data_IF_095341219183
#
_entry.id   IF_095341219183
#
_cell.length_a   1.000
_cell.length_b   1.000
_cell.length_c   1.000
_cell.angle_alpha   90.00
_cell.angle_beta   90.00
_cell.angle_gamma   90.00
#
_symmetry.space_group_name_H-M   'P 1'
#
loop_
_entity.id
_entity.type
_entity.pdbx_description
1 polymer ?
#
# COMPACT_ATOMS: atom_id res chain seq x y z
N UNK A 1 -30.39 4.81 22.55
CA UNK A 1 -30.33 4.96 20.98
C UNK A 1 -28.67 4.95 20.80
N UNK A 2 -28.63 3.78 20.34
CA UNK A 2 -26.99 3.39 19.42
C UNK A 2 -27.00 4.60 18.43
N UNK A 3 -26.01 5.25 18.47
CA UNK A 3 -25.28 6.38 17.38
C UNK A 3 -24.97 5.16 16.47
N UNK A 4 -25.90 5.19 15.41
CA UNK A 4 -25.18 4.62 14.17
C UNK A 4 -23.92 4.75 13.46
N UNK A 5 -23.02 4.94 14.52
CA UNK A 5 -21.44 5.46 14.10
C UNK A 5 -21.20 4.89 12.26
N UNK A 6 -20.79 5.46 11.73
CA UNK A 6 -20.77 5.21 10.55
C UNK A 6 -19.11 5.11 10.74
N UNK A 7 -18.51 3.91 10.71
CA UNK A 7 -17.39 4.10 10.08
C UNK A 7 -16.98 3.95 8.88
N UNK A 8 -15.30 4.61 8.47
CA UNK A 8 -14.75 4.42 6.95
C UNK A 8 -13.17 4.12 6.95
N UNK A 9 -12.84 3.74 5.85
CA UNK A 9 -11.08 3.70 6.21
C UNK A 9 -10.79 5.01 5.35
N UNK A 10 -10.43 5.79 5.99
CA UNK A 10 -9.93 7.34 6.16
C UNK A 10 -8.10 6.79 4.91
N UNK A 11 -8.66 8.56 4.02
CA UNK A 11 -7.31 8.70 2.99
C UNK A 11 -6.27 8.21 3.80
N UNK A 12 -4.93 8.13 3.11
CA UNK A 12 -3.67 7.81 3.41
C UNK A 12 -3.19 9.17 4.36
N UNK A 13 -3.48 10.45 3.42
CA UNK A 13 -3.09 12.00 3.88
C UNK A 13 -3.84 12.36 4.87
N UNK A 14 -4.61 11.49 5.37
CA UNK A 14 -5.14 12.16 6.68
C UNK A 14 -4.73 12.06 8.24
N UNK A 15 -5.12 12.64 9.16
CA UNK A 15 -4.41 12.69 10.05
C UNK A 15 -3.75 11.50 10.72
N UNK A 16 -2.49 11.28 10.96
CA UNK A 16 -1.96 9.55 11.69
C UNK A 16 -0.93 9.80 12.93
N UNK A 17 -1.52 8.78 13.06
CA UNK A 17 -0.15 8.97 14.85
C UNK A 17 0.98 8.18 14.79
N UNK A 18 1.23 7.25 13.29
CA UNK A 18 2.52 6.37 13.09
C UNK A 18 2.52 5.77 11.90
N UNK A 19 3.57 5.09 11.81
CA UNK A 19 3.70 3.98 10.98
C UNK A 19 4.80 2.90 11.85
N UNK A 20 3.96 1.56 11.37
CA UNK A 20 4.33 0.47 11.62
C UNK A 20 5.47 0.14 10.35
N UNK A 21 6.77 -0.77 10.80
CA UNK A 21 7.36 -1.45 10.29
C UNK A 21 7.86 -2.76 10.67
N UNK A 22 7.81 -3.46 9.69
CA UNK A 22 8.38 -4.76 10.56
C UNK A 22 9.97 -5.54 9.76
N UNK A 23 10.88 -5.74 10.57
CA UNK A 23 12.29 -5.39 10.99
C UNK A 23 12.71 -6.69 10.15
N UNK A 24 13.46 -6.21 8.75
CA UNK A 24 14.29 -7.31 8.52
C UNK A 24 15.56 -8.10 9.31
N UNK A 25 15.83 -9.76 8.91
CA UNK A 25 16.39 -10.24 9.66
C UNK A 25 16.83 -11.58 9.12
N UNK A 26 17.73 -12.06 9.55
CA UNK A 26 18.81 -13.04 9.30
C UNK A 26 17.88 -14.64 9.36
N UNK A 27 16.79 -14.14 9.40
CA UNK A 27 15.78 -15.77 9.28
C UNK A 27 14.64 -15.32 7.96
N UNK A 28 14.90 -15.03 7.04
CA UNK A 28 13.98 -14.29 5.63
C UNK A 28 14.87 -14.38 4.79
N UNK A 29 14.28 -14.04 3.79
CA UNK A 29 15.15 -14.02 2.26
C UNK A 29 15.75 -13.14 2.37
N UNK A 30 15.70 -11.89 3.36
CA UNK A 30 16.90 -10.98 3.50
C UNK A 30 18.06 -11.12 4.15
N UNK A 31 18.62 -12.33 4.38
CA UNK A 31 19.32 -12.60 4.93
C UNK A 31 20.81 -12.48 3.60
N UNK A 32 20.77 -12.63 2.53
CA UNK A 32 22.33 -12.13 1.65
C UNK A 32 22.48 -10.91 1.62
N UNK A 33 21.35 -9.76 1.91
CA UNK A 33 21.13 -8.55 1.44
C UNK A 33 20.99 -7.60 3.17
N UNK A 34 21.22 -8.43 4.40
CA UNK A 34 20.80 -7.88 5.38
C UNK A 34 21.06 -6.37 6.03
N UNK A 35 22.70 -6.34 5.45
CA UNK A 35 22.99 -4.97 6.04
C UNK A 35 22.32 -3.69 5.39
N UNK A 36 22.58 -4.32 3.70
CA UNK A 36 21.77 -3.39 2.59
C UNK A 36 20.58 -3.01 2.83
N UNK A 37 19.24 -4.06 3.44
CA UNK A 37 18.12 -3.50 3.93
C UNK A 37 17.86 -3.12 4.84
N UNK A 38 18.38 -3.24 6.30
CA UNK A 38 18.75 -2.74 7.48
C UNK A 38 19.15 -1.39 7.10
N UNK A 39 20.43 -1.11 6.25
CA UNK A 39 20.62 0.27 6.46
C UNK A 39 18.99 1.20 5.78
N UNK A 40 18.21 0.76 4.29
CA UNK A 40 17.45 1.48 4.21
C UNK A 40 16.31 1.51 4.79
N UNK A 41 15.73 0.81 6.01
CA UNK A 41 14.81 0.50 6.80
C UNK A 41 14.94 1.79 8.01
N UNK A 42 16.81 2.06 8.28
CA UNK A 42 17.41 2.98 9.19
C UNK A 42 16.65 4.58 8.30
N UNK A 43 17.03 4.70 7.46
CA UNK A 43 16.94 5.72 6.44
C UNK A 43 15.27 6.27 6.31
N UNK A 44 14.53 5.18 6.28
CA UNK A 44 13.11 5.14 6.21
C UNK A 44 12.53 5.21 7.76
N UNK A 45 12.88 5.12 8.89
CA UNK A 45 12.65 5.62 10.13
C UNK A 45 13.33 6.53 10.27
N UNK A 46 14.61 7.04 10.00
CA UNK A 46 14.82 8.64 10.54
C UNK A 46 14.16 9.47 9.67
N UNK A 47 13.65 9.35 8.61
CA UNK A 47 12.80 10.12 7.65
C UNK A 47 11.77 10.37 8.42
N UNK A 48 10.58 9.04 8.72
CA UNK A 48 9.39 9.33 9.56
C UNK A 48 9.53 9.77 10.53
N UNK A 49 10.57 9.45 12.01
CA UNK A 49 10.46 9.91 13.02
C UNK A 49 10.53 11.84 12.95
N UNK A 50 11.25 12.28 12.10
CA UNK A 50 10.75 13.44 11.93
C UNK A 50 9.36 14.31 12.28
N UNK A 51 8.54 13.94 11.68
CA UNK A 51 6.87 13.76 11.13
C UNK A 51 6.29 13.24 12.33
N UNK A 52 6.02 11.96 12.36
CA UNK A 52 5.86 11.06 13.73
C UNK A 52 6.09 10.02 13.97
N UNK A 53 5.28 8.94 14.72
CA UNK A 53 6.01 7.80 15.42
C UNK A 53 6.02 6.46 14.94
N UNK A 54 6.91 6.18 15.26
CA UNK A 54 7.57 4.54 14.48
C UNK A 54 7.34 3.43 15.34
N UNK A 55 6.17 2.37 14.35
CA UNK A 55 5.82 1.12 15.18
C UNK A 55 6.90 0.07 14.93
N UNK A 56 8.06 0.08 15.56
CA UNK A 56 8.89 -1.12 15.24
C UNK A 56 8.04 -2.43 15.89
N UNK A 57 7.79 -3.44 14.50
CA UNK A 57 7.57 -4.93 14.76
C UNK A 57 8.98 -5.56 15.11
N UNK A 58 9.06 -6.72 15.78
CA UNK A 58 10.16 -7.58 15.74
C UNK A 58 10.36 -9.03 16.17
N UNK A 59 11.14 -9.56 15.53
CA UNK A 59 10.79 -11.19 15.22
C UNK A 59 10.16 -11.86 16.51
N UNK A 60 9.36 -12.97 16.51
CA UNK A 60 9.16 -13.82 15.24
C UNK A 60 8.84 -13.12 14.01
N UNK A 61 8.82 -13.50 12.76
CA UNK A 61 7.97 -13.26 11.58
C UNK A 61 8.64 -13.91 10.69
N UNK A 62 7.83 -13.52 9.70
CA UNK A 62 7.95 -14.67 8.14
C UNK A 62 8.44 -13.52 7.36
N UNK A 63 8.20 -12.09 7.23
CA UNK A 63 8.97 -11.66 6.58
C UNK A 63 8.39 -9.87 6.64
N UNK A 64 8.59 -8.96 5.63
CA UNK A 64 8.75 -7.70 6.27
C UNK A 64 7.59 -6.55 5.70
N UNK A 65 6.31 -7.10 5.33
CA UNK A 65 5.64 -6.60 4.37
C UNK A 65 4.40 -6.18 5.01
N UNK A 66 4.65 -5.01 6.12
CA UNK A 66 3.61 -4.72 6.76
C UNK A 66 2.53 -4.21 6.26
N UNK A 67 2.88 -3.49 5.22
CA UNK A 67 1.43 -3.08 4.44
C UNK A 67 0.10 -4.03 4.43
N UNK A 68 1.05 -5.56 4.05
CA UNK A 68 -0.12 -6.74 3.55
C UNK A 68 -0.57 -7.25 4.95
N UNK A 69 0.20 -7.30 6.01
CA UNK A 69 -0.26 -7.82 6.96
C UNK A 69 -0.69 -6.98 8.33
N UNK A 70 -0.40 -5.61 7.97
CA UNK A 70 -0.79 -4.57 9.22
C UNK A 70 -2.19 -4.51 9.20
N UNK A 71 -2.59 -4.41 10.37
CA UNK A 71 -4.46 -3.46 10.68
C UNK A 71 -4.52 -2.62 9.17
N UNK A 72 -5.42 -2.94 8.75
CA UNK A 72 -6.25 -1.69 7.96
C UNK A 72 -7.56 -1.43 8.73
N UNK A 73 -7.10 0.14 9.07
CA UNK A 73 -7.72 0.46 10.36
C UNK A 73 -8.97 1.78 9.79
N UNK A 74 -10.18 1.60 10.71
CA UNK A 74 -11.25 2.46 10.34
C UNK A 74 -11.40 3.70 11.43
N UNK A 75 -12.11 4.27 10.79
CA UNK A 75 -12.23 5.69 12.05
C UNK A 75 -13.72 6.07 11.83
N UNK A 76 -14.61 6.45 12.95
CA UNK A 76 -15.21 7.02 12.90
C UNK A 76 -15.80 8.40 12.86
N UNK A 77 -16.21 9.59 13.20
CA UNK A 77 -16.31 11.36 13.21
C UNK A 77 -15.81 11.80 14.58
N UNK A 78 -16.23 10.72 15.43
CA UNK A 78 -15.63 10.93 17.10
C UNK A 78 -13.99 10.61 17.19
N UNK A 79 -13.55 10.25 16.10
CA UNK A 79 -11.95 9.89 16.09
C UNK A 79 -11.87 8.13 16.57
N UNK A 80 -12.80 7.70 17.14
CA UNK A 80 -12.15 6.08 17.46
C UNK A 80 -12.57 5.38 16.17
N UNK A 81 -11.38 3.85 16.57
CA UNK A 81 -10.35 3.33 15.75
C UNK A 81 -11.20 1.74 15.70
N UNK A 82 -11.59 1.61 14.68
CA UNK A 82 -11.50 -0.17 14.20
C UNK A 82 -10.07 -0.67 13.68
N UNK A 83 -9.47 -1.77 14.73
CA UNK A 83 -8.46 -2.26 14.03
C UNK A 83 -8.67 -3.39 13.43
N UNK A 84 -8.99 -3.67 11.87
CA UNK A 84 -9.40 -4.90 11.36
C UNK A 84 -8.21 -5.49 11.23
N UNK A 85 -8.30 -6.92 11.43
CA UNK A 85 -7.48 -7.64 11.51
C UNK A 85 -8.22 -8.89 10.46
N UNK A 86 -7.51 -9.03 8.93
CA UNK A 86 -7.28 -10.13 8.23
C UNK A 86 -6.40 -11.03 7.66
N UNK A 87 -6.61 -11.88 6.94
CA UNK A 87 -6.01 -12.60 7.11
C UNK A 87 -5.24 -12.32 5.94
N UNK A 88 -3.53 -12.79 6.34
CA UNK A 88 -2.48 -12.37 5.28
C UNK A 88 -2.12 -13.98 5.18
N UNK A 89 -2.21 -14.16 3.24
CA UNK A 89 -1.75 -15.68 3.23
C UNK A 89 -0.35 -15.44 2.20
N UNK A 90 0.22 -14.33 2.08
CA UNK A 90 1.41 -14.58 1.23
C UNK A 90 1.16 -14.64 -0.04
N UNK A 91 0.33 -13.74 -0.15
CA UNK A 91 -0.11 -13.28 -1.72
C UNK A 91 -1.26 -14.78 -2.11
N UNK A 92 -1.75 -15.68 -1.74
CA UNK A 92 -2.53 -16.34 -2.29
C UNK A 92 -1.34 -17.86 -1.82
N UNK A 93 -1.20 -17.80 -1.03
CA UNK A 93 -0.35 -18.77 -0.67
C UNK A 93 1.23 -19.46 -0.78
N UNK A 94 1.54 -18.11 -1.57
CA UNK A 94 3.29 -18.54 -2.41
C UNK A 94 4.04 -18.80 -1.22
N UNK A 95 4.12 -18.27 -0.33
CA UNK A 95 5.10 -18.20 0.96
C UNK A 95 4.39 -18.52 2.42
N UNK A 96 5.60 -18.91 3.37
CA UNK A 96 4.90 -19.24 4.55
C UNK A 96 4.33 -17.81 5.65
N UNK A 97 3.13 -17.77 5.76
CA UNK A 97 2.28 -16.66 6.54
C UNK A 97 1.92 -16.37 8.36
N UNK A 98 2.75 -18.08 8.76
CA UNK A 98 1.89 -17.96 10.04
C UNK A 98 2.34 -16.86 11.44
N UNK A 99 3.77 -16.86 10.92
CA UNK A 99 4.14 -16.05 11.83
C UNK A 99 3.77 -14.16 11.54
N UNK A 100 3.84 -13.85 10.44
CA UNK A 100 3.01 -12.63 9.87
C UNK A 100 1.78 -12.08 10.19
N UNK A 101 0.76 -13.51 9.69
CA UNK A 101 -0.59 -13.41 10.34
C UNK A 101 -0.82 -13.31 11.90
N UNK A 102 0.14 -13.61 12.58
CA UNK A 102 -0.16 -13.43 14.47
C UNK A 102 0.41 -11.64 14.92
N UNK A 103 1.35 -11.23 13.31
CA UNK A 103 1.31 -9.58 14.48
C UNK A 103 0.45 -8.75 14.88
N UNK A 104 -0.39 -8.90 14.16
CA UNK A 104 -2.02 -7.70 14.51
C UNK A 104 -2.24 -8.32 16.20
N UNK A 105 -2.71 -9.86 15.84
CA UNK A 105 -3.19 -10.12 16.95
C UNK A 105 -1.92 -9.80 18.41
N UNK A 106 -1.00 -10.18 18.59
CA UNK A 106 0.24 -9.70 19.59
C UNK A 106 0.27 -8.18 19.94
N UNK A 107 0.57 -7.45 18.37
CA UNK A 107 0.68 -6.02 19.03
C UNK A 107 -0.69 -5.62 19.99
N UNK A 108 -1.67 -6.26 19.49
CA UNK A 108 -3.33 -5.83 20.54
C UNK A 108 -3.12 -6.39 21.75
N UNK A 109 -2.59 -7.52 22.11
CA UNK A 109 -2.59 -8.03 23.62
C UNK A 109 -1.76 -7.22 23.75
N UNK A 110 -0.56 -6.74 23.33
CA UNK A 110 0.39 -5.97 24.36
C UNK A 110 0.17 -4.73 24.60
N UNK A 111 -0.50 -4.00 23.83
CA UNK A 111 -1.26 -2.85 24.40
C UNK A 111 -0.62 -1.90 23.30
N UNK A 112 0.07 -2.31 22.38
CA UNK A 112 1.01 -1.50 21.54
C UNK A 112 0.27 -0.66 20.48
N UNK A 113 -0.80 -0.79 20.17
CA UNK A 113 -1.67 -0.53 19.23
C UNK A 113 -3.41 0.04 20.28
N UNK A 114 -3.94 0.74 20.10
CA UNK A 114 -5.65 1.47 20.62
C UNK A 114 -6.28 1.67 19.44
N UNK A 115 -7.37 0.79 19.93
CA UNK A 115 -8.98 0.53 18.97
C UNK A 115 -9.63 -0.33 19.40
N UNK A 116 -10.90 -0.46 18.56
CA UNK A 116 -11.55 -1.93 19.08
C UNK A 116 -10.41 -2.72 17.64
N UNK A 117 -10.33 -3.89 18.52
CA UNK A 117 -9.98 -5.41 17.73
C UNK A 117 -10.98 -5.93 16.76
N UNK A 118 -11.26 -6.04 15.77
CA UNK A 118 -12.25 -6.48 14.62
C UNK A 118 -11.82 -7.85 14.23
N UNK A 119 -11.88 -8.91 14.62
CA UNK A 119 -11.77 -10.28 13.72
C UNK A 119 -12.56 -10.40 12.20
N UNK A 120 -11.50 -10.26 11.54
CA UNK A 120 -11.67 -10.29 9.58
C UNK A 120 -10.76 -11.71 9.12
N UNK A 121 -10.57 -12.43 9.90
CA UNK A 121 -9.22 -13.24 9.58
C UNK A 121 -10.09 -14.91 8.38
N UNK A 122 -11.63 -14.44 8.33
CA UNK A 122 -12.21 -15.39 7.05
C UNK A 122 -12.15 -14.68 5.96
N UNK A 123 -11.57 -14.06 5.68
CA UNK A 123 -11.09 -13.24 4.74
C UNK A 123 -9.83 -12.39 4.06
N UNK A 124 -9.29 -12.88 3.32
CA UNK A 124 -8.05 -12.26 2.48
C UNK A 124 -7.96 -10.93 2.03
N UNK A 125 -6.56 -10.24 2.48
CA UNK A 125 -7.06 -9.39 2.50
C UNK A 125 -5.92 -8.51 2.78
N UNK A 126 -5.04 -7.66 1.56
CA UNK A 126 -3.90 -7.07 1.80
C UNK A 126 -3.90 -5.36 1.60
N UNK A 127 -3.26 -4.88 2.90
CA UNK A 127 -3.23 -3.67 2.70
C UNK A 127 -2.97 -2.69 1.12
N UNK A 128 -1.98 -3.15 0.78
CA UNK A 128 -1.53 -2.61 -0.69
C UNK A 128 -2.41 -2.84 -1.58
N UNK A 129 -3.61 -4.11 -1.53
CA UNK A 129 -4.37 -4.51 -2.55
C UNK A 129 -5.55 -3.45 -2.83
N UNK A 130 -5.73 -2.31 -1.99
CA UNK A 130 -6.93 -1.16 -1.88
C UNK A 130 -6.26 0.08 -1.36
N UNK A 131 -6.80 1.06 -2.55
CA UNK A 131 -6.79 2.42 -2.30
C UNK A 131 -7.85 3.29 -1.39
N UNK A 132 -7.59 4.31 -0.64
CA UNK A 132 -9.18 4.87 -0.25
C UNK A 132 -8.99 6.33 -0.20
N UNK A 133 -10.27 6.66 -0.71
CA UNK A 133 -10.33 8.31 -1.14
C UNK A 133 -10.87 9.21 0.42
N UNK A 134 -11.09 8.41 1.40
CA UNK A 134 -11.60 8.65 2.60
C UNK A 134 -13.23 9.21 2.65
N UNK A 135 -13.70 9.12 1.64
CA UNK A 135 -15.12 9.55 1.34
C UNK A 135 -15.81 8.30 0.69
N UNK A 136 -15.49 7.29 0.76
CA UNK A 136 -16.05 6.17 0.92
C UNK A 136 -15.99 5.19 -0.79
N UNK A 137 -15.07 5.64 -1.87
CA UNK A 137 -14.69 5.31 -2.97
C UNK A 137 -13.14 4.49 -2.29
N UNK A 138 -13.21 3.44 -2.46
CA UNK A 138 -11.68 2.43 -2.56
C UNK A 138 -11.93 2.16 -4.00
N UNK A 139 -10.25 2.09 -4.48
CA UNK A 139 -9.92 1.21 -5.79
C UNK A 139 -8.94 -0.20 -5.21
N UNK A 140 -9.60 -1.09 -5.93
CA UNK A 140 -8.56 -2.14 -6.06
C UNK A 140 -8.35 -2.80 -7.65
N UNK A 141 -7.53 -3.77 -8.09
CA UNK A 141 -7.34 -4.36 -9.30
C UNK A 141 -8.18 -5.84 -9.30
N UNK A 142 -8.73 -6.15 -10.40
CA UNK A 142 -9.23 -7.49 -10.63
C UNK A 142 -8.01 -8.69 -10.59
N UNK A 143 -7.28 -8.46 -11.01
CA UNK A 143 -5.83 -9.20 -10.78
C UNK A 143 -5.56 -9.79 -9.60
N UNK A 144 -5.66 -8.60 -8.55
CA UNK A 144 -5.38 -9.46 -7.27
C UNK A 144 -6.48 -9.90 -6.37
N UNK A 145 -7.84 -9.21 -6.32
CA UNK A 145 -8.98 -10.09 -5.72
C UNK A 145 -9.50 -11.03 -6.28
N UNK A 146 -9.56 -11.10 -7.51
CA UNK A 146 -9.53 -12.50 -8.49
C UNK A 146 -8.54 -13.66 -8.56
N UNK A 147 -7.52 -12.83 -7.92
CA UNK A 147 -6.19 -14.34 -8.01
C UNK A 147 -6.68 -15.27 -7.03
N UNK A 148 -6.36 -16.69 -7.83
CA UNK A 148 -6.45 -17.79 -6.72
C UNK A 148 -5.77 -17.92 -5.31
N UNK A 149 -6.20 -18.79 -4.33
CA UNK A 149 -5.60 -18.73 -3.25
C UNK A 149 -5.87 -17.61 -2.80
N UNK A 150 -7.43 -16.70 -2.88
CA UNK A 150 -7.39 -15.13 -2.28
C UNK A 150 -8.81 -16.03 -1.19
N UNK A 151 -9.89 -15.55 -2.05
CA UNK A 151 -11.14 -15.57 -1.34
C UNK A 151 -12.39 -16.16 -1.97
N UNK A 152 -11.50 -17.11 -3.19
CA UNK A 152 -12.19 -18.02 -4.16
C UNK A 152 -13.35 -19.13 -3.51
N UNK A 153 -13.97 -19.69 -3.71
CA UNK A 153 -14.78 -19.28 -4.93
C UNK A 153 -15.99 -18.53 -5.15
N UNK A 154 -15.47 -16.77 -3.68
CA UNK A 154 -16.17 -15.79 -4.11
C UNK A 154 -16.50 -15.13 -5.47
N UNK A 155 -17.39 -14.69 -6.03
CA UNK A 155 -17.58 -13.90 -7.27
C UNK A 155 -17.22 -12.00 -6.88
N UNK A 156 -16.47 -11.43 -8.09
CA UNK A 156 -16.62 -10.25 -7.54
C UNK A 156 -17.07 -9.59 -7.20
N UNK A 157 -18.66 -9.70 -7.42
CA UNK A 157 -19.54 -9.18 -6.76
C UNK A 157 -19.81 -9.74 -5.14
N UNK A 158 -19.64 -10.46 -5.16
CA UNK A 158 -19.62 -11.20 -3.56
C UNK A 158 -18.61 -10.34 -2.75
N UNK A 159 -17.00 -10.66 -3.04
CA UNK A 159 -16.02 -9.76 -2.59
C UNK A 159 -16.44 -8.08 -2.89
N UNK A 160 -17.06 -7.99 -3.28
CA UNK A 160 -17.28 -6.01 -3.53
C UNK A 160 -18.51 -5.68 -2.41
N UNK A 161 -19.05 -6.59 -2.40
CA UNK A 161 -20.05 -6.55 -1.24
C UNK A 161 -19.44 -6.74 0.15
N UNK A 162 -18.78 -7.35 0.18
CA UNK A 162 -18.16 -7.69 1.39
C UNK A 162 -17.21 -6.65 1.77
N UNK A 163 -16.20 -6.36 0.82
CA UNK A 163 -15.33 -5.05 0.94
C UNK A 163 -16.38 -3.75 1.33
N UNK A 164 -17.65 -3.74 0.92
CA UNK A 164 -18.68 -2.19 1.25
C UNK A 164 -18.68 -2.48 2.74
N UNK A 165 -19.38 -3.64 2.73
CA UNK A 165 -19.42 -4.30 4.38
C UNK A 165 -18.14 -3.66 5.46
N UNK A 166 -17.85 -4.78 5.59
CA UNK A 166 -16.04 -4.19 6.25
C UNK A 166 -15.39 -2.82 6.39
N UNK A 167 -15.82 -2.51 5.15
CA UNK A 167 -14.68 -0.94 5.43
C UNK A 167 -15.51 0.15 4.97
N UNK A 168 -16.44 -0.11 5.21
CA UNK A 168 -17.57 1.07 5.08
C UNK A 168 -17.21 2.20 3.91
N UNK A 169 -17.58 1.46 2.68
CA UNK A 169 -17.19 2.05 1.55
C UNK A 169 -18.53 1.81 1.33
N UNK A 170 -18.86 2.98 -0.15
CA UNK A 170 -19.99 3.22 -0.60
C UNK A 170 -19.88 2.44 -2.10
N UNK A 171 -18.44 2.31 -2.39
CA UNK A 171 -18.34 2.43 -4.06
C UNK A 171 -16.67 1.84 -3.90
N UNK A 172 -16.79 0.10 -4.62
CA UNK A 172 -15.68 -0.42 -5.22
C UNK A 172 -15.06 0.39 -6.68
N UNK A 173 -14.34 1.01 -6.94
CA UNK A 173 -13.31 1.13 -8.31
C UNK A 173 -12.68 -0.59 -8.72
N UNK A 174 -13.19 -0.86 -9.60
CA UNK A 174 -11.95 -2.27 -10.11
C UNK A 174 -11.04 -1.62 -11.55
N UNK A 175 -9.33 -1.94 -11.06
CA UNK A 175 -9.35 -1.34 -12.18
C UNK A 175 -8.77 -2.70 -12.70
N UNK A 176 -9.15 -3.07 -14.14
CA UNK A 176 -9.16 -4.47 -14.53
C UNK A 176 -7.52 -4.82 -15.34
N UNK A 177 -7.00 -3.33 -15.58
CA UNK A 177 -5.27 -3.84 -16.24
C UNK A 177 -4.41 -3.14 -15.51
N UNK A 178 -3.13 -3.23 -15.68
CA UNK A 178 -2.01 -2.65 -14.77
C UNK A 178 -1.84 -4.03 -14.44
N UNK A 179 -0.25 -4.10 -15.16
CA UNK A 179 1.07 -5.60 -14.37
C UNK A 179 2.27 -5.15 -14.27
N UNK A 180 2.93 -5.24 -13.56
CA UNK A 180 4.57 -5.15 -13.38
C UNK A 180 4.66 -6.54 -13.71
N UNK A 181 6.02 -6.16 -14.29
CA UNK A 181 6.60 -7.56 -14.35
C UNK A 181 7.70 -7.52 -12.85
N UNK A 182 7.54 -8.48 -12.38
CA UNK A 182 8.27 -9.03 -11.55
C UNK A 182 7.82 -9.13 -10.03
N UNK A 183 5.96 -8.40 -10.66
CA UNK A 183 5.65 -8.28 -9.03
C UNK A 183 4.77 -9.87 -8.38
N UNK A 184 5.05 -9.96 -7.26
CA UNK A 184 4.00 -11.01 -6.80
C UNK A 184 3.08 -11.04 -6.35
N UNK A 185 2.64 -10.51 -6.25
CA UNK A 185 1.00 -9.93 -5.78
C UNK A 185 -0.01 -9.69 -6.28
N UNK A 186 -0.13 -10.43 -7.36
CA UNK A 186 -1.05 -10.01 -8.52
C UNK A 186 -1.45 -8.75 -9.56
N UNK A 187 -0.59 -8.01 -9.30
CA UNK A 187 -1.49 -6.39 -9.01
C UNK A 187 -1.83 -5.66 -8.22
N UNK A 188 -1.39 -5.89 -6.45
CA UNK A 188 -1.36 -4.64 -5.65
C UNK A 188 -1.69 -3.05 -6.50
N UNK A 189 -2.63 -2.45 -6.23
CA UNK A 189 -2.93 -1.01 -6.48
C UNK A 189 -2.44 -0.29 -7.06
N UNK A 190 -1.87 -0.09 -5.02
CA UNK A 190 -0.39 0.76 -4.61
C UNK A 190 0.29 0.96 -5.42
N UNK A 191 1.27 -0.32 -6.42
CA UNK A 191 2.19 -0.28 -7.28
C UNK A 191 1.81 0.21 -8.31
N UNK A 192 0.44 0.61 -8.96
CA UNK A 192 -0.02 1.10 -10.29
C UNK A 192 -0.79 2.42 -10.03
N UNK A 193 -1.53 2.60 -9.16
CA UNK A 193 -2.55 3.74 -8.99
C UNK A 193 -2.76 4.19 -7.75
N UNK A 194 -1.83 5.14 -7.25
CA UNK A 194 -2.60 5.84 -5.73
C UNK A 194 -3.69 7.35 -5.92
N UNK A 195 -4.44 6.83 -4.87
CA UNK A 195 -5.21 8.29 -5.00
C UNK A 195 -5.01 9.23 -4.19
N UNK A 196 -4.62 10.50 -4.61
CA UNK A 196 -4.21 11.70 -4.07
C UNK A 196 -5.70 12.65 -4.00
N UNK A 197 -5.21 13.77 -2.98
CA UNK A 197 -6.44 14.71 -2.78
C UNK A 197 -7.07 15.78 -3.85
N UNK A 198 -7.82 16.28 -4.00
CA UNK A 198 -8.51 17.36 -4.89
C UNK A 198 -8.83 16.34 -6.20
N UNK A 199 -9.20 14.61 -5.90
CA UNK A 199 -9.66 14.06 -6.93
C UNK A 199 -8.39 13.58 -8.18
N UNK A 200 -7.51 13.82 -7.65
CA UNK A 200 -6.12 13.47 -8.45
C UNK A 200 -5.75 11.45 -8.41
N UNK A 201 -5.33 11.06 -9.23
CA UNK A 201 -4.70 9.84 -9.60
C UNK A 201 -3.21 9.94 -10.08
N UNK A 202 -2.19 9.48 -9.18
CA UNK A 202 -1.08 9.62 -9.33
C UNK A 202 -0.89 7.84 -10.28
N UNK A 203 -0.60 7.73 -11.35
CA UNK A 203 -0.59 6.16 -11.53
C UNK A 203 0.77 6.33 -12.43
N UNK A 204 1.16 4.84 -12.81
CA UNK A 204 2.24 4.18 -13.36
C UNK A 204 1.93 4.37 -14.80
N UNK A 205 2.85 4.91 -15.91
CA UNK A 205 2.53 5.15 -17.22
C UNK A 205 4.21 4.35 -17.85
N UNK A 206 4.03 3.65 -19.22
CA UNK A 206 4.77 3.50 -19.75
C UNK A 206 4.33 4.24 -21.20
N UNK A 207 5.53 4.84 -21.82
CA UNK A 207 5.52 5.97 -22.93
C UNK A 207 6.51 4.83 -23.96
N UNK A 208 7.43 3.74 -23.86
CA UNK A 208 7.71 3.20 -24.81
C UNK A 208 6.96 1.66 -25.06
N UNK A 209 6.34 1.90 -26.41
CA UNK A 209 5.81 0.77 -27.44
C UNK A 209 6.63 -0.67 -27.61
N UNK A 210 8.08 -0.56 -26.95
CA UNK A 210 8.74 -1.69 -27.21
C UNK A 210 9.32 -2.15 -25.57
N UNK A 211 8.13 -1.50 -24.96
CA UNK A 211 8.72 -2.38 -23.04
C UNK A 211 7.32 -3.36 -22.59
N UNK A 212 7.74 -4.41 -22.47
CA UNK A 212 7.10 -5.64 -21.85
C UNK A 212 5.27 -5.24 -21.47
N UNK A 213 5.83 -4.20 -20.52
CA UNK A 213 5.04 -3.79 -19.62
C UNK A 213 3.68 -2.88 -20.37
N UNK A 214 4.50 -1.85 -21.70
CA UNK A 214 3.72 -1.05 -22.18
C UNK A 214 1.81 -1.35 -22.43
N UNK A 215 1.49 -2.72 -22.96
CA UNK A 215 0.14 -2.94 -23.20
C UNK A 215 -0.81 -2.65 -22.07
N UNK A 216 -0.43 -3.60 -21.30
CA UNK A 216 -1.16 -3.62 -19.42
C UNK A 216 -1.63 -1.92 -18.98
N UNK A 217 -0.16 -1.45 -18.81
CA UNK A 217 -0.29 -0.06 -18.63
C UNK A 217 -0.75 1.24 -19.52
N UNK A 218 -0.84 1.16 -20.64
CA UNK A 218 -1.50 1.38 -21.85
C UNK A 218 -2.98 1.68 -21.24
N UNK A 219 -3.52 0.25 -21.24
CA UNK A 219 -4.87 -0.09 -20.90
C UNK A 219 -5.54 0.81 -19.87
N UNK A 220 -4.41 0.45 -19.04
CA UNK A 220 -5.11 1.15 -17.47
C UNK A 220 -5.01 2.34 -17.68
N UNK A 221 -4.64 3.26 -18.44
CA UNK A 221 -4.27 4.65 -18.36
C UNK A 221 -5.69 5.10 -19.09
N UNK A 222 -6.05 3.88 -20.36
CA UNK A 222 -7.58 4.57 -20.60
C UNK A 222 -8.50 4.03 -20.19
N UNK A 223 -8.53 3.14 -19.45
CA UNK A 223 -9.65 2.96 -18.16
C UNK A 223 -9.37 4.20 -16.94
N UNK A 224 -8.59 4.86 -16.48
CA UNK A 224 -8.61 5.50 -15.52
C UNK A 224 -8.78 7.07 -16.59
N UNK A 225 -9.09 7.07 -17.69
CA UNK A 225 -9.28 8.45 -18.07
C UNK A 225 -10.90 8.08 -18.35
N UNK A 226 -11.59 7.14 -18.41
CA UNK A 226 -13.03 6.99 -18.07
C UNK A 226 -13.80 7.18 -17.16
N UNK A 227 -13.09 6.90 -16.20
CA UNK A 227 -13.15 7.33 -14.42
C UNK A 227 -13.82 8.08 -14.34
N UNK A 228 -14.88 8.36 -13.54
CA UNK A 228 -15.42 9.12 -12.51
C UNK A 228 -15.78 9.54 -11.32
N UNK A 229 -15.22 10.72 -10.64
CA UNK A 229 -15.55 11.08 -8.85
C UNK A 229 -17.16 10.21 -8.75
N UNK A 230 -17.35 10.57 -7.49
CA UNK A 230 -17.84 10.18 -6.79
C UNK A 230 -19.73 10.95 -7.64
N UNK A 231 -18.97 11.74 -7.45
CA UNK A 231 -20.01 13.14 -8.55
C UNK A 231 -20.02 13.69 -9.82
N UNK A 232 -19.71 12.70 -10.41
CA UNK A 232 -19.30 12.45 -12.31
C UNK A 232 -18.27 13.39 -12.70
N UNK A 233 -17.35 13.85 -12.14
CA UNK A 233 -16.24 14.62 -12.83
C UNK A 233 -15.56 13.97 -12.83
N UNK A 234 -14.40 13.94 -14.32
CA UNK A 234 -13.37 13.48 -14.17
C UNK A 234 -12.14 13.48 -13.40
N UNK A 235 -11.82 12.27 -12.94
CA UNK A 235 -10.52 12.54 -12.11
C UNK A 235 -9.13 13.36 -12.75
N UNK A 236 -8.65 13.85 -11.99
CA UNK A 236 -7.19 14.42 -12.37
C UNK A 236 -6.37 13.67 -12.26
N UNK A 237 -5.29 13.59 -14.13
CA UNK A 237 -4.50 12.20 -13.74
C UNK A 237 -3.52 13.22 -14.00
N UNK A 238 -2.08 12.64 -13.00
CA UNK A 238 -0.60 12.74 -13.24
C UNK A 238 0.32 11.10 -13.12
N UNK A 239 0.69 11.23 -14.49
CA UNK A 239 1.37 10.14 -15.42
C UNK A 239 2.65 10.06 -14.69
N UNK A 240 3.36 9.06 -13.89
CA UNK A 240 4.86 8.75 -13.03
C UNK A 240 5.19 8.48 -14.12
N UNK A 241 6.58 8.69 -14.53
CA UNK A 241 7.22 7.91 -15.23
C UNK A 241 7.65 6.35 -14.93
N UNK A 242 8.10 6.03 -16.24
CA UNK A 242 8.18 4.75 -15.80
C UNK A 242 9.97 4.28 -15.34
N UNK A 243 10.49 3.47 -14.31
CA UNK A 243 12.00 3.66 -14.15
C UNK A 243 12.51 2.97 -15.33
N UNK A 244 13.37 2.98 -15.60
CA UNK A 244 14.69 2.61 -16.29
C UNK A 244 14.58 0.75 -16.13
N UNK A 245 14.66 -0.53 -17.09
CA UNK A 245 14.53 -1.65 -16.19
C UNK A 245 15.72 -1.67 -15.61
N UNK A 246 15.27 -2.53 -14.63
CA UNK A 246 16.50 -2.96 -13.19
C UNK A 246 16.37 -4.31 -13.27
N UNK A 247 17.33 -5.23 -13.29
CA UNK A 247 17.46 -6.53 -13.14
C UNK A 247 18.45 -7.19 -11.98
N UNK A 248 17.90 -8.18 -10.83
CA UNK A 248 18.79 -9.10 -10.55
C UNK A 248 19.03 -10.04 -10.81
N UNK A 249 20.33 -11.37 -10.62
CA UNK A 249 20.03 -12.24 -11.52
C UNK A 249 19.03 -13.16 -12.42
N UNK A 250 19.29 -12.16 -13.60
CA UNK A 250 18.34 -12.23 -15.16
C UNK A 250 16.88 -11.66 -14.87
N UNK A 251 16.53 -11.44 -13.50
CA UNK A 251 14.98 -11.15 -14.02
C UNK A 251 14.66 -9.84 -13.62
N UNK A 252 13.78 -9.03 -14.14
CA UNK A 252 13.15 -7.75 -14.00
C UNK A 252 12.53 -7.31 -12.89
N UNK A 253 13.03 -6.30 -12.28
CA UNK A 253 12.39 -6.49 -11.05
C UNK A 253 11.42 -5.38 -11.00
N UNK A 254 10.51 -5.12 -9.88
CA UNK A 254 8.69 -4.53 -10.27
C UNK A 254 9.39 -2.80 -9.71
N UNK A 255 10.20 -1.93 -10.18
CA UNK A 255 10.67 -0.74 -9.65
C UNK A 255 9.44 -0.05 -10.19
N UNK A 256 8.75 0.97 -9.42
CA UNK A 256 7.61 1.49 -9.47
C UNK A 256 7.19 2.87 -8.58
N UNK A 257 7.41 4.30 -9.06
CA UNK A 257 7.38 5.61 -8.19
C UNK A 257 6.22 5.52 -7.66
N UNK A 258 4.73 4.90 -8.28
CA UNK A 258 3.54 5.14 -7.51
C UNK A 258 3.65 4.10 -5.68
N UNK A 259 5.14 3.38 -5.17
CA UNK A 259 4.67 2.61 -3.89
C UNK A 259 5.28 3.94 -2.79
N UNK A 260 5.17 5.14 -3.11
CA UNK A 260 5.00 5.89 -1.42
C UNK A 260 4.06 6.14 -0.67
N UNK A 261 4.90 6.43 0.32
CA UNK A 261 4.18 6.39 1.19
C UNK A 261 4.08 7.96 1.93
N UNK A 262 2.25 7.87 2.10
CA UNK A 262 1.89 9.70 3.01
C UNK A 262 2.08 9.53 4.34
N UNK A 263 2.68 10.58 4.72
CA UNK A 263 2.93 10.67 6.52
C UNK A 263 2.50 12.15 6.82
N UNK A 264 2.40 11.94 7.71
CA UNK A 264 2.07 13.73 8.24
C UNK A 264 3.05 14.71 7.84
N UNK A 265 2.59 15.91 6.98
CA UNK A 265 3.99 16.27 6.61
C UNK A 265 4.40 16.45 6.03
N UNK A 266 5.05 14.53 5.18
CA UNK A 266 5.49 14.45 4.15
C UNK A 266 5.52 13.71 3.27
N UNK A 267 5.52 13.43 2.14
CA UNK A 267 5.41 11.77 1.23
C UNK A 267 7.15 11.59 1.04
N UNK A 268 7.40 10.01 1.65
CA UNK A 268 8.76 9.65 1.30
C UNK A 268 8.36 9.01 -0.10
N UNK A 269 9.12 8.57 -0.95
CA UNK A 269 9.26 8.54 -2.53
C UNK A 269 10.31 7.62 -2.74
N UNK A 270 10.22 6.52 -3.27
CA UNK A 270 10.98 5.19 -3.39
C UNK A 270 12.14 5.94 -4.66
N UNK A 271 13.08 5.58 -4.79
CA UNK A 271 14.06 6.11 -5.84
C UNK A 271 14.86 5.32 -6.03
N UNK A 272 15.40 5.03 -7.42
CA UNK A 272 15.62 3.75 -7.92
C UNK A 272 17.19 4.46 -8.25
N UNK A 273 18.10 5.57 -8.36
CA UNK A 273 19.25 5.33 -8.73
C UNK A 273 19.34 6.32 -10.16
N UNK A 274 18.54 6.80 -10.55
CA UNK A 274 18.48 7.21 -12.19
C UNK A 274 17.56 8.36 -12.19
N UNK A 275 18.67 9.63 -11.68
CA UNK A 275 18.11 11.07 -11.32
C UNK A 275 17.19 11.83 -11.90
N UNK A 276 16.99 11.62 -13.53
CA UNK A 276 16.17 12.51 -14.20
C UNK A 276 14.84 11.76 -14.15
N UNK A 277 14.40 10.69 -14.08
CA UNK A 277 13.33 9.64 -13.77
C UNK A 277 12.75 10.13 -11.98
N UNK A 278 14.23 9.61 -11.52
CA UNK A 278 14.06 10.23 -9.95
C UNK A 278 13.00 11.17 -9.36
N UNK A 279 13.65 12.31 -9.95
CA UNK A 279 13.49 14.11 -9.88
C UNK A 279 12.18 14.09 -10.83
N UNK A 280 11.81 13.83 -11.40
CA UNK A 280 10.67 13.77 -12.21
C UNK A 280 9.25 13.27 -11.14
N UNK A 281 9.61 11.93 -10.85
CA UNK A 281 8.61 10.93 -9.95
C UNK A 281 8.23 12.31 -8.93
N UNK A 282 9.50 12.63 -8.03
CA UNK A 282 9.72 13.42 -7.43
C UNK A 282 8.74 14.87 -7.02
N UNK A 283 8.80 15.53 -8.50
CA UNK A 283 7.92 16.57 -9.02
C UNK A 283 6.73 16.15 -8.96
N UNK A 284 6.61 15.12 -9.89
CA UNK A 284 4.69 14.74 -9.94
C UNK A 284 4.09 14.47 -8.67
N UNK A 285 4.76 13.75 -7.33
CA UNK A 285 3.89 13.42 -6.35
C UNK A 285 4.34 14.69 -5.47
N UNK A 286 5.21 16.11 -5.59
CA UNK A 286 5.17 17.06 -5.16
C UNK A 286 3.71 17.51 -5.58
N UNK A 287 3.68 17.98 -6.41
CA UNK A 287 2.14 18.78 -7.43
C UNK A 287 1.05 17.96 -7.01
N UNK A 288 0.90 16.52 -6.51
CA UNK A 288 -0.22 15.62 -5.95
C UNK A 288 -0.37 16.28 -4.72
N UNK A 289 0.91 16.51 -3.69
CA UNK A 289 0.64 16.80 -2.60
C UNK A 289 1.49 18.23 -2.00
N UNK A 290 0.98 19.24 -1.94
CA UNK A 290 1.10 20.53 -2.27
C UNK A 290 0.95 20.72 -0.57
N UNK A 291 2.71 21.06 -0.22
CA UNK A 291 2.64 21.90 1.48
C UNK A 291 3.62 20.28 1.85
N UNK A 292 3.65 19.62 1.31
CA UNK A 292 3.85 18.49 2.16
C UNK A 292 5.76 18.39 1.51
N UNK A 293 6.51 18.02 2.23
CA UNK A 293 7.87 17.95 2.20
C UNK A 293 8.05 16.11 1.41
N UNK A 294 8.83 16.14 0.49
CA UNK A 294 8.77 15.50 -0.67
C UNK A 294 10.43 14.76 -0.34
N UNK A 295 10.45 13.47 0.21
CA UNK A 295 11.83 12.85 1.02
C UNK A 295 12.47 11.65 -0.22
N UNK A 296 13.72 11.40 -1.10
CA UNK A 296 13.61 10.30 -1.75
C UNK A 296 14.07 9.62 -0.69
N UNK A 297 13.62 7.79 -0.55
CA UNK A 297 14.76 6.85 -0.25
C UNK A 297 14.86 6.06 -1.53
N UNK A 298 16.37 5.23 -1.04
CA UNK A 298 16.83 4.73 -1.77
C UNK A 298 16.16 3.08 -1.76
N UNK A 299 15.19 2.88 -2.68
CA UNK A 299 14.35 1.47 -2.76
C UNK A 299 15.03 0.25 -3.42
N UNK A 300 16.30 0.42 -4.34
CA UNK A 300 17.43 -0.64 -4.88
C UNK A 300 17.43 -2.05 -4.28
N UNK A 301 18.01 -2.14 -3.15
CA UNK A 301 17.55 -2.91 -1.74
C UNK A 301 16.58 -3.50 -1.28
N UNK A 302 15.23 -3.06 -1.62
CA UNK A 302 14.10 -3.28 -1.77
C UNK A 302 13.13 -4.45 -2.69
N UNK A 303 13.38 -3.43 -3.72
CA UNK A 303 12.77 -4.33 -4.84
C UNK A 303 13.49 -5.59 -5.17
N UNK A 304 14.82 -5.86 -4.42
CA UNK A 304 15.22 -7.16 -4.68
C UNK A 304 14.49 -8.18 -4.24
N UNK A 305 13.60 -8.41 -3.20
CA UNK A 305 12.30 -8.89 -2.89
C UNK A 305 10.69 -8.91 -3.61
N UNK A 306 11.23 -8.06 -4.43
CA UNK A 306 9.59 -7.99 -5.20
C UNK A 306 8.78 -6.93 -4.68
N UNK A 307 8.91 -6.26 -3.60
CA UNK A 307 8.32 -4.92 -3.41
C UNK A 307 8.68 -3.72 -3.06
N UNK A 308 8.52 -2.93 -3.17
CA UNK A 308 9.00 -1.38 -2.35
C UNK A 308 8.45 -0.45 -0.98
N UNK A 309 8.65 0.73 -1.35
CA UNK A 309 8.68 1.50 -0.03
C UNK A 309 7.45 1.43 1.00
N UNK A 310 6.40 1.63 0.13
CA UNK A 310 4.50 1.35 0.74
C UNK A 310 4.21 0.13 1.45
N UNK A 311 4.91 -0.57 0.51
CA UNK A 311 5.02 -2.65 1.20
C UNK A 311 5.33 -3.00 2.42
N UNK A 312 6.55 -2.07 2.30
CA UNK A 312 7.29 -2.34 4.28
C UNK A 312 6.76 -1.37 5.22
N UNK A 313 5.50 -0.72 4.45
CA UNK A 313 5.07 -0.21 6.26
C UNK A 313 3.23 -0.07 5.81
N UNK A 314 2.95 0.23 7.00
CA UNK A 314 1.04 0.31 7.67
C UNK A 314 1.26 1.53 8.63
N UNK A 315 0.31 2.86 7.92
CA UNK A 315 0.23 3.53 8.70
C UNK A 315 -1.19 3.80 9.54
N UNK A 316 -0.88 3.98 10.86
CA UNK A 316 -2.23 4.37 11.89
C UNK A 316 -2.63 5.40 12.03
N UNK A 317 -3.84 5.60 11.92
CA UNK A 317 -4.35 7.01 11.87
C UNK A 317 -4.31 7.61 13.41
N UNK A 318 -4.95 9.05 13.84
CA UNK A 318 -4.79 9.66 15.20
C UNK A 318 -4.94 8.64 16.28
N UNK A 319 -4.38 8.92 17.28
CA UNK A 319 -4.50 8.20 18.30
C UNK A 319 -4.26 6.75 18.52
N UNK A 320 -3.79 5.92 17.19
CA UNK A 320 -4.28 4.64 17.30
C UNK A 320 -3.09 3.52 18.15
N UNK A 321 -1.24 4.48 17.54
CA UNK A 321 -0.12 3.95 18.24
C UNK A 321 0.04 4.44 19.85
N UNK A 322 0.36 3.60 20.79
CA UNK A 322 0.73 3.82 21.98
C UNK A 322 2.21 3.90 22.03
N UNK A 323 2.70 4.99 22.47
CA UNK A 323 3.97 5.11 22.96
C UNK A 323 4.33 4.07 24.32
#
# INVERSE_FOLDING_TARGET
>A
MLTNESYRLPAEWEPQSGIQLTWPHAATDWAPVLDEITATYRQMVSAIERYESVLIVQPPTNDTWARDHGFITLVDDCGHARLLDFCFNEWGEKFPAELDNAINRRLYDEGRVQGEYVDQLDFVLEGGSIESDGRGTIFTTTGCLMAPHRNQPMTQQQIEERLKQVLGAERIVWIDHGQLTGDDTDGHIDTLVRICPDDTLLYMGCDDPQDEQYEELHLMEQQLRSLRTHDGRPYRLLKLPMPAAIYDDGDRLPATYANFLVINGAVLCPTYGQPDLDAEALRLIGEAFPGRDIVGIDCRPIIRQHGSLHCCTMQYPAQCIIK
#
